data_IF_951158715151
#
_entry.id   IF_951158715151
#
_cell.length_a   1.000
_cell.length_b   1.000
_cell.length_c   1.000
_cell.angle_alpha   90.00
_cell.angle_beta   90.00
_cell.angle_gamma   90.00
#
_symmetry.space_group_name_H-M   'P 1'
#
loop_
_entity.id
_entity.type
_entity.pdbx_description
1 polymer ?
#
# COMPACT_ATOMS: atom_id res chain seq x y z
N UNK A 1 8.22 -21.16 27.82
CA UNK A 1 8.37 -21.06 26.61
C UNK A 1 7.56 -22.22 25.66
N UNK A 2 6.61 -21.85 25.19
CA UNK A 2 5.88 -22.66 24.01
C UNK A 2 6.90 -22.79 23.05
N UNK A 3 7.56 -24.22 23.07
CA UNK A 3 8.76 -24.40 21.94
C UNK A 3 7.58 -24.91 20.59
N UNK A 4 7.01 -24.39 19.45
CA UNK A 4 6.18 -25.03 18.87
C UNK A 4 7.49 -24.98 17.67
N UNK A 5 8.03 -26.83 17.52
CA UNK A 5 8.90 -27.42 17.03
C UNK A 5 8.34 -27.87 15.47
N UNK A 6 7.28 -28.11 15.42
CA UNK A 6 6.42 -28.97 14.47
C UNK A 6 5.84 -28.43 13.66
N UNK A 7 5.47 -29.00 12.65
CA UNK A 7 4.44 -28.38 11.72
C UNK A 7 3.87 -29.97 11.21
N UNK A 8 2.59 -30.07 10.58
CA UNK A 8 1.75 -31.32 10.19
C UNK A 8 1.18 -30.87 8.64
N UNK A 9 1.81 -31.16 7.92
CA UNK A 9 0.94 -31.30 6.25
C UNK A 9 0.44 -32.32 6.31
N UNK A 10 -1.03 -32.07 5.67
CA UNK A 10 -2.06 -33.79 5.86
C UNK A 10 -2.56 -32.67 4.21
N UNK A 11 -2.44 -34.20 3.50
CA UNK A 11 -3.42 -34.01 2.18
C UNK A 11 -4.67 -34.22 2.35
N UNK A 12 -5.33 -32.88 1.85
CA UNK A 12 -7.08 -33.27 2.15
C UNK A 12 -7.54 -33.96 1.20
N UNK A 13 -6.90 -34.81 0.49
CA UNK A 13 -7.58 -35.91 -0.73
C UNK A 13 -7.58 -37.23 -0.42
N UNK A 14 -6.33 -37.73 0.45
CA UNK A 14 -5.91 -39.04 1.27
C UNK A 14 -6.13 -38.79 2.56
N UNK A 15 -5.64 -37.80 3.08
CA UNK A 15 -5.80 -37.97 4.52
C UNK A 15 -4.25 -38.02 5.24
N UNK A 16 -3.17 -38.16 4.42
CA UNK A 16 -1.95 -38.53 4.91
C UNK A 16 -1.86 -37.40 5.63
N UNK A 17 -0.55 -37.43 6.73
CA UNK A 17 0.01 -36.81 7.28
C UNK A 17 1.30 -36.66 6.89
N UNK A 18 2.16 -35.61 7.05
CA UNK A 18 3.46 -35.25 7.26
C UNK A 18 3.89 -34.38 8.13
N UNK A 19 5.26 -35.18 9.30
CA UNK A 19 5.36 -33.93 10.05
C UNK A 19 6.81 -33.62 9.56
N UNK A 20 6.96 -31.84 9.93
CA UNK A 20 8.04 -31.29 9.77
C UNK A 20 9.01 -30.72 11.04
N UNK A 21 9.87 -30.77 11.17
CA UNK A 21 10.36 -29.16 12.27
C UNK A 21 10.35 -28.16 11.66
N UNK A 22 10.20 -26.83 12.18
CA UNK A 22 9.82 -25.82 11.48
C UNK A 22 11.45 -25.24 10.49
N UNK A 23 11.97 -25.90 10.92
CA UNK A 23 13.63 -25.54 9.77
C UNK A 23 13.21 -26.38 8.66
N UNK A 24 12.48 -27.70 8.56
CA UNK A 24 12.80 -28.38 7.43
C UNK A 24 11.37 -28.37 6.55
N UNK A 25 10.31 -27.49 7.08
CA UNK A 25 9.04 -27.12 6.22
C UNK A 25 9.11 -26.98 4.67
N UNK A 26 8.50 -27.88 3.69
CA UNK A 26 9.08 -27.66 2.31
C UNK A 26 9.02 -25.95 1.77
N UNK A 27 9.44 -25.64 0.90
CA UNK A 27 9.82 -24.09 0.43
C UNK A 27 7.86 -23.45 0.22
N UNK A 28 7.16 -24.68 -0.57
CA UNK A 28 5.76 -24.10 -0.93
C UNK A 28 4.82 -23.58 0.12
N UNK A 29 5.29 -24.06 1.57
CA UNK A 29 4.26 -23.72 2.63
C UNK A 29 4.60 -22.21 2.66
N UNK A 30 3.55 -21.36 2.32
CA UNK A 30 4.03 -19.70 2.92
C UNK A 30 3.51 -19.73 4.35
N UNK A 31 2.93 -20.43 4.91
CA UNK A 31 2.37 -19.99 6.73
C UNK A 31 2.98 -20.76 7.22
N UNK A 32 3.99 -20.65 7.51
CA UNK A 32 5.05 -21.69 8.85
C UNK A 32 4.39 -21.57 9.98
N UNK A 33 3.89 -20.12 10.33
CA UNK A 33 3.53 -19.76 11.83
C UNK A 33 2.55 -18.60 11.16
N UNK A 34 1.50 -19.18 12.08
CA UNK A 34 0.21 -18.00 12.26
C UNK A 34 0.51 -16.96 12.56
N UNK A 35 -0.49 -16.23 12.05
CA UNK A 35 -0.48 -14.60 12.31
C UNK A 35 -0.55 -13.97 13.67
N UNK A 36 -1.36 -14.73 14.45
CA UNK A 36 -1.99 -14.38 16.31
C UNK A 36 -1.03 -15.03 16.73
N UNK A 37 -0.01 -16.07 16.41
CA UNK A 37 1.00 -16.07 16.76
C UNK A 37 2.11 -15.88 16.73
N UNK A 38 3.02 -14.93 15.97
CA UNK A 38 3.78 -14.27 15.87
C UNK A 38 3.50 -12.44 16.06
N UNK A 39 2.37 -11.93 16.00
CA UNK A 39 1.88 -11.06 17.00
C UNK A 39 2.19 -11.10 18.41
N UNK A 40 1.41 -12.34 19.00
CA UNK A 40 1.49 -12.49 20.44
C UNK A 40 3.07 -12.78 20.78
N UNK A 41 4.25 -13.70 19.71
CA UNK A 41 5.63 -13.35 20.30
C UNK A 41 5.97 -12.28 20.02
N UNK A 42 6.02 -11.29 19.37
CA UNK A 42 6.37 -9.93 19.21
C UNK A 42 5.81 -8.88 20.34
N UNK A 43 4.28 -9.47 21.23
CA UNK A 43 4.32 -9.00 22.02
C UNK A 43 4.86 -9.33 23.76
N UNK A 44 4.83 -10.71 23.41
CA UNK A 44 5.75 -10.98 24.84
C UNK A 44 7.40 -10.65 24.73
N UNK A 45 8.16 -10.55 23.51
CA UNK A 45 9.39 -9.69 23.48
C UNK A 45 9.13 -8.03 23.87
N UNK A 46 7.69 -7.63 23.58
CA UNK A 46 7.92 -6.22 23.74
C UNK A 46 7.47 -5.77 25.24
N UNK A 47 6.76 -6.76 25.71
CA UNK A 47 6.29 -6.44 27.49
C UNK A 47 7.96 -6.98 28.14
N UNK A 48 8.29 -8.13 27.98
CA UNK A 48 9.30 -8.95 28.43
C UNK A 48 10.77 -8.28 28.47
N UNK A 49 10.82 -7.15 27.23
CA UNK A 49 12.50 -7.58 26.78
C UNK A 49 13.08 -6.29 27.82
N UNK A 50 12.25 -5.40 28.46
CA UNK A 50 12.66 -4.97 29.47
C UNK A 50 13.16 -5.46 31.05
N UNK A 51 12.78 -6.55 31.15
CA UNK A 51 12.64 -7.66 32.54
C UNK A 51 11.42 -7.90 33.12
N UNK A 52 11.42 -9.14 33.89
CA UNK A 52 9.97 -9.05 34.38
C UNK A 52 9.29 -7.95 35.28
N UNK A 53 10.25 -7.65 36.21
CA UNK A 53 9.92 -6.49 37.39
C UNK A 53 9.44 -5.07 36.27
N UNK A 54 10.07 -4.62 35.28
CA UNK A 54 9.20 -3.88 34.71
C UNK A 54 8.23 -4.10 33.77
N UNK A 55 8.26 -5.19 33.29
CA UNK A 55 6.72 -5.73 33.00
C UNK A 55 5.59 -5.73 33.74
N UNK A 56 6.15 -6.15 34.68
CA UNK A 56 4.96 -5.84 36.16
C UNK A 56 4.47 -4.50 37.12
N UNK A 57 5.56 -3.58 37.39
CA UNK A 57 5.43 -2.53 38.25
C UNK A 57 5.80 -1.50 36.86
N UNK A 58 6.83 -1.11 36.04
CA UNK A 58 7.25 -0.26 35.33
C UNK A 58 6.92 0.43 34.14
N UNK A 59 6.22 -1.04 33.48
CA UNK A 59 5.96 -0.89 31.30
C UNK A 59 6.82 -0.14 30.91
N UNK A 60 8.38 0.40 31.48
CA UNK A 60 8.81 0.91 30.35
C UNK A 60 9.57 1.22 29.29
N UNK A 61 9.05 1.60 28.27
CA UNK A 61 9.39 1.29 27.11
C UNK A 61 8.93 -0.24 26.29
N UNK A 62 7.74 -0.64 27.22
CA UNK A 62 7.14 -1.93 27.15
C UNK A 62 5.88 -1.51 25.80
N UNK A 63 6.04 -2.37 24.78
CA UNK A 63 5.13 -1.96 23.63
C UNK A 63 4.61 -3.48 23.14
N UNK A 64 3.43 -3.45 22.43
CA UNK A 64 2.57 -4.23 21.99
C UNK A 64 1.69 -4.01 20.66
N UNK A 65 1.56 -4.92 19.48
CA UNK A 65 1.24 -4.93 18.44
C UNK A 65 -0.80 -4.23 18.55
N UNK A 66 -0.60 -3.56 17.88
CA UNK A 66 -2.43 -3.26 17.74
C UNK A 66 -3.60 -4.88 17.70
N UNK A 67 -4.24 -4.36 18.01
CA UNK A 67 -5.55 -5.26 18.35
C UNK A 67 -5.80 -5.82 16.81
N UNK A 68 -5.57 -5.51 15.74
CA UNK A 68 -5.72 -6.32 14.04
C UNK A 68 -4.73 -6.26 13.41
N UNK A 69 -4.30 -6.85 12.30
CA UNK A 69 -3.12 -6.89 11.21
C UNK A 69 -3.55 -7.34 10.10
N UNK A 70 -2.62 -6.70 8.95
CA UNK A 70 -3.08 -6.89 7.76
C UNK A 70 -2.02 -8.21 7.50
N UNK A 71 -1.87 -8.83 5.97
CA UNK A 71 -1.03 -9.24 5.02
C UNK A 71 -0.34 -8.71 4.06
N UNK A 72 0.78 -9.18 3.81
CA UNK A 72 1.78 -8.42 2.51
C UNK A 72 2.67 -9.74 2.05
N UNK A 73 2.54 -9.77 0.91
CA UNK A 73 3.73 -10.42 0.11
C UNK A 73 4.60 -9.75 0.11
N UNK A 74 6.15 -10.06 0.72
CA UNK A 74 7.20 -9.23 0.51
C UNK A 74 8.23 -10.32 -0.09
N UNK A 75 9.08 -10.24 -1.00
CA UNK A 75 10.38 -10.86 -0.89
C UNK A 75 9.94 -13.05 -1.81
N UNK A 76 8.97 -12.37 -2.79
CA UNK A 76 8.31 -14.37 -2.26
C UNK A 76 7.38 -14.66 -0.84
N UNK A 77 7.60 -13.76 0.41
CA UNK A 77 7.08 -14.47 1.49
C UNK A 77 6.14 -13.26 2.07
N UNK A 78 5.07 -14.54 2.82
CA UNK A 78 4.20 -13.81 3.66
C UNK A 78 4.28 -13.13 4.57
N UNK A 79 4.01 -12.22 4.39
CA UNK A 79 4.35 -10.93 6.48
C UNK A 79 3.12 -10.38 6.78
N UNK A 80 2.89 -10.95 8.12
CA UNK A 80 2.02 -10.11 8.74
C UNK A 80 2.58 -8.40 9.04
N UNK A 81 1.84 -7.66 8.77
CA UNK A 81 1.73 -6.10 9.58
C UNK A 81 1.16 -5.58 10.31
N UNK A 82 1.84 -4.88 11.07
CA UNK A 82 0.30 -4.07 12.06
C UNK A 82 1.30 -2.80 12.96
N UNK A 83 0.46 -2.48 13.61
CA UNK A 83 0.74 -1.12 14.58
C UNK A 83 1.23 -1.94 15.67
N UNK A 84 1.96 -1.27 16.19
CA UNK A 84 2.87 -1.14 17.06
C UNK A 84 2.65 0.34 18.28
N UNK A 85 1.89 0.39 19.25
CA UNK A 85 1.72 0.89 20.69
C UNK A 85 2.10 0.95 21.65
N UNK A 86 2.79 1.95 22.71
CA UNK A 86 3.24 1.74 24.23
C UNK A 86 2.06 0.97 24.98
N UNK A 87 2.64 0.53 25.96
CA UNK A 87 1.47 -0.75 26.94
C UNK A 87 1.30 0.63 28.16
N UNK A 88 1.79 1.65 28.09
CA UNK A 88 1.88 2.92 29.09
C UNK A 88 1.11 4.11 28.77
N UNK A 89 0.49 4.19 27.32
CA UNK A 89 0.80 5.37 26.25
C UNK A 89 -1.03 5.62 25.96
N UNK A 90 -1.25 6.76 25.40
CA UNK A 90 -2.12 6.68 24.70
C UNK A 90 -2.59 6.02 23.49
N UNK A 91 -3.21 5.62 22.73
CA UNK A 91 -4.02 4.97 21.50
C UNK A 91 -3.35 5.56 20.25
N UNK A 92 -1.60 5.57 20.78
CA UNK A 92 -1.60 6.33 19.36
C UNK A 92 -0.14 5.23 18.91
N UNK A 93 -0.44 4.99 17.59
CA UNK A 93 1.07 4.31 16.67
C UNK A 93 2.15 4.76 17.23
N UNK A 94 3.38 4.25 17.99
CA UNK A 94 4.86 4.76 17.92
C UNK A 94 5.55 3.72 16.74
N UNK A 95 4.86 2.95 16.24
CA UNK A 95 5.78 2.36 14.48
C UNK A 95 4.91 1.41 14.48
N UNK A 96 5.13 0.11 12.88
CA UNK A 96 4.70 -0.78 12.56
C UNK A 96 5.59 -1.86 12.82
N UNK A 97 5.08 -2.86 12.54
CA UNK A 97 5.91 -4.21 13.32
C UNK A 97 5.51 -5.09 11.65
N UNK A 98 6.61 -6.10 11.24
CA UNK A 98 6.41 -6.24 10.05
C UNK A 98 6.73 -7.90 10.63
N UNK A 99 6.37 -9.12 10.41
CA UNK A 99 6.44 -10.39 10.73
C UNK A 99 6.17 -11.43 9.98
N UNK A 100 7.60 -12.35 9.15
CA UNK A 100 7.27 -13.07 8.31
C UNK A 100 6.68 -14.23 8.71
N UNK A 101 6.01 -14.92 8.03
CA UNK A 101 5.08 -15.83 8.66
C UNK A 101 6.10 -17.11 8.14
N UNK A 102 7.00 -17.45 7.12
CA UNK A 102 7.99 -18.57 7.22
C UNK A 102 8.59 -18.89 8.10
N UNK A 103 9.74 -17.72 8.18
CA UNK A 103 11.24 -17.37 8.90
C UNK A 103 10.57 -16.74 10.83
N UNK A 104 9.60 -16.57 10.86
CA UNK A 104 9.35 -15.68 12.46
C UNK A 104 10.08 -14.45 12.46
N UNK A 105 11.00 -14.25 11.25
CA UNK A 105 11.69 -13.07 11.47
C UNK A 105 11.01 -11.38 11.75
N UNK A 106 11.17 -10.66 12.73
CA UNK A 106 10.48 -9.64 12.67
C UNK A 106 11.42 -8.13 12.74
N UNK A 107 10.39 -7.26 11.83
CA UNK A 107 10.70 -5.90 11.96
C UNK A 107 10.08 -4.63 11.97
N UNK A 108 11.19 -3.88 12.99
CA UNK A 108 10.09 -2.34 13.55
C UNK A 108 10.60 -1.33 13.13
N UNK A 109 9.49 -0.53 12.21
CA UNK A 109 9.52 0.79 11.36
C UNK A 109 9.48 1.77 12.65
N UNK A 110 9.90 2.16 13.52
CA UNK A 110 9.55 3.65 13.91
C UNK A 110 8.68 4.29 13.26
N UNK A 111 7.82 4.87 13.11
CA UNK A 111 6.30 5.66 12.46
C UNK A 111 5.66 5.97 13.51
N UNK A 112 5.53 7.32 13.99
CA UNK A 112 4.10 7.80 15.12
C UNK A 112 3.18 8.01 14.13
N UNK A 113 2.25 8.23 14.31
CA UNK A 113 1.01 8.46 13.70
C UNK A 113 -0.53 7.96 14.28
N UNK A 114 -1.05 7.76 13.33
CA UNK A 114 -2.88 7.25 14.09
C UNK A 114 -2.76 5.46 14.03
N UNK A 115 -3.58 5.24 14.67
CA UNK A 115 -3.52 3.46 14.26
C UNK A 115 -4.61 3.44 13.09
N UNK A 116 -4.67 2.06 12.41
CA UNK A 116 -5.53 1.72 11.84
C UNK A 116 -7.09 1.76 12.12
N UNK A 117 -7.10 1.90 12.89
CA UNK A 117 -9.06 2.23 13.53
C UNK A 117 -9.15 3.75 12.73
N UNK A 118 -7.98 4.50 13.69
CA UNK A 118 -8.20 6.08 13.63
C UNK A 118 -7.93 6.46 12.26
N UNK A 119 -7.25 6.03 11.13
CA UNK A 119 -7.22 5.79 10.03
C UNK A 119 -8.26 5.61 9.07
N UNK A 120 -9.11 4.22 9.65
CA UNK A 120 -10.84 4.10 8.70
C UNK A 120 -11.77 5.07 9.37
N UNK A 121 -11.75 5.60 10.13
CA UNK A 121 -12.94 6.76 10.93
C UNK A 121 -12.22 7.82 10.22
N UNK A 122 -10.97 8.05 9.60
CA UNK A 122 -10.76 9.27 9.05
C UNK A 122 -11.24 8.78 7.40
N UNK A 123 -11.20 8.10 6.92
CA UNK A 123 -11.54 8.07 5.65
C UNK A 123 -13.41 7.91 5.54
N UNK A 124 -13.98 7.12 6.56
CA UNK A 124 -15.52 6.88 6.44
C UNK A 124 -15.89 8.45 6.88
N UNK A 125 -15.51 9.45 7.52
CA UNK A 125 -15.49 11.21 7.91
C UNK A 125 -15.81 11.51 6.66
N UNK A 126 -15.00 11.22 5.50
CA UNK A 126 -15.08 12.12 4.17
C UNK A 126 -16.54 11.94 3.66
N UNK A 127 -17.09 10.30 3.68
CA UNK A 127 -17.83 9.82 3.23
C UNK A 127 -18.64 9.82 3.84
N UNK A 128 -19.45 10.64 4.88
CA UNK A 128 -19.97 10.10 5.77
C UNK A 128 -21.49 10.44 5.18
N UNK A 129 -22.05 11.10 3.96
CA UNK A 129 -23.53 11.30 3.94
C UNK A 129 -23.54 10.29 2.53
N UNK A 130 -22.65 9.28 2.51
CA UNK A 130 -22.45 8.19 1.47
C UNK A 130 -22.83 6.86 2.34
N UNK A 131 -22.51 6.61 3.99
CA UNK A 131 -22.61 5.71 4.72
C UNK A 131 -21.78 4.54 4.21
N UNK A 132 -20.64 4.77 3.84
CA UNK A 132 -19.38 3.78 3.56
C UNK A 132 -18.69 3.32 4.36
N UNK A 133 -18.48 2.28 4.70
CA UNK A 133 -17.51 1.57 5.74
C UNK A 133 -16.40 1.21 4.78
N UNK A 134 -14.92 1.63 5.98
CA UNK A 134 -13.69 1.41 5.61
C UNK A 134 -13.29 -0.07 5.88
N UNK A 135 -12.44 -1.02 4.98
CA UNK A 135 -11.98 -1.91 5.21
C UNK A 135 -10.24 -1.47 6.12
N UNK A 136 -10.27 -2.51 6.88
CA UNK A 136 -8.67 -2.30 7.14
C UNK A 136 -7.82 -1.88 6.38
N UNK A 137 -6.63 -1.05 6.38
CA UNK A 137 -5.95 -0.56 5.50
C UNK A 137 -4.85 -1.41 5.55
N UNK A 138 -4.23 -1.52 4.04
CA UNK A 138 -3.06 -1.47 3.47
C UNK A 138 -1.89 -0.45 4.36
N UNK A 139 -0.92 -0.85 4.54
CA UNK A 139 0.21 0.17 4.81
C UNK A 139 1.24 0.10 3.43
N UNK A 140 1.22 1.00 2.91
CA UNK A 140 2.28 1.45 1.92
C UNK A 140 3.11 2.97 2.25
N UNK A 141 3.97 2.35 1.12
CA UNK A 141 4.86 3.97 1.13
C UNK A 141 4.61 4.98 -0.26
N UNK A 142 4.41 6.05 -0.27
CA UNK A 142 4.28 6.71 -0.82
C UNK A 142 4.98 7.69 -1.53
N UNK A 143 6.59 7.80 -1.97
CA UNK A 143 7.04 8.77 -2.26
C UNK A 143 7.92 8.83 -1.19
N UNK A 144 8.03 7.97 0.15
CA UNK A 144 8.66 8.32 1.38
C UNK A 144 7.55 8.48 2.25
N UNK A 145 6.18 8.69 2.46
CA UNK A 145 5.61 8.85 3.12
C UNK A 145 4.81 7.72 3.50
N UNK A 146 4.62 7.41 4.74
CA UNK A 146 3.89 5.87 5.00
C UNK A 146 2.31 6.52 5.06
N UNK A 147 1.35 5.60 4.30
CA UNK A 147 0.40 5.63 3.84
C UNK A 147 -0.70 4.83 4.14
N UNK A 148 -1.68 5.12 5.05
CA UNK A 148 -2.50 3.91 4.70
C UNK A 148 -3.10 3.96 3.30
N UNK A 149 -3.78 2.66 2.49
CA UNK A 149 -4.35 2.09 1.73
C UNK A 149 -5.84 1.71 1.85
N UNK A 150 -6.72 1.72 1.61
CA UNK A 150 -7.97 1.01 2.02
C UNK A 150 -9.22 0.93 1.16
N UNK A 151 -10.18 0.50 1.11
CA UNK A 151 -11.35 0.38 0.12
C UNK A 151 -12.87 0.78 1.39
N UNK A 152 -13.58 1.61 0.48
CA UNK A 152 -14.66 2.12 1.34
C UNK A 152 -15.99 1.19 0.38
N UNK A 153 -16.58 0.57 1.14
CA UNK A 153 -17.75 -0.18 0.85
C UNK A 153 -18.72 0.30 1.56
N UNK A 154 -20.37 0.16 0.46
CA UNK A 154 -21.60 0.38 0.79
C UNK A 154 -21.84 -0.88 1.62
N UNK A 155 -23.47 -0.45 2.32
CA UNK A 155 -23.90 -1.63 2.86
C UNK A 155 -24.21 -3.68 2.42
N UNK A 156 -23.91 -2.95 1.08
CA UNK A 156 -23.89 -4.42 0.61
C UNK A 156 -22.54 -4.96 0.76
N UNK A 157 -21.60 -4.34 0.97
CA UNK A 157 -20.24 -4.84 1.04
C UNK A 157 -19.79 -5.01 -0.37
N UNK A 158 -20.04 -4.26 -1.18
CA UNK A 158 -19.55 -3.66 -2.41
C UNK A 158 -18.49 -2.29 -2.43
N UNK A 159 -17.31 -2.78 -2.97
CA UNK A 159 -16.26 -1.93 -2.96
C UNK A 159 -17.16 -0.21 -3.59
N UNK A 160 -17.01 0.99 -3.46
CA UNK A 160 -17.36 1.91 -3.93
C UNK A 160 -16.41 2.92 -4.50
N UNK A 161 -15.15 3.00 -3.34
CA UNK A 161 -14.46 3.95 -3.48
C UNK A 161 -12.88 3.38 -2.52
N UNK A 162 -11.64 4.41 -2.99
CA UNK A 162 -10.18 4.53 -2.40
C UNK A 162 -10.17 5.19 -1.34
N UNK A 163 -9.40 4.98 -0.20
CA UNK A 163 -9.30 6.05 0.48
C UNK A 163 -7.30 5.81 0.49
N UNK A 164 -6.88 7.01 1.11
CA UNK A 164 -5.63 7.17 1.14
C UNK A 164 -5.40 8.20 2.29
N UNK A 165 -4.55 7.79 3.31
CA UNK A 165 -4.58 8.57 4.60
C UNK A 165 -3.24 8.90 4.97
N UNK A 166 -2.68 9.95 5.25
CA UNK A 166 -1.39 9.86 5.91
C UNK A 166 -1.10 9.06 7.13
N UNK A 167 -0.49 8.63 7.91
CA UNK A 167 -0.04 7.90 8.79
C UNK A 167 0.61 8.79 9.68
N UNK A 168 1.04 9.98 9.64
CA UNK A 168 1.11 10.65 10.87
C UNK A 168 0.31 11.80 10.88
N UNK A 169 0.01 12.46 9.26
CA UNK A 169 -1.09 13.52 9.70
C UNK A 169 -2.64 12.66 9.03
N UNK A 170 -3.17 11.79 10.18
CA UNK A 170 -4.44 11.56 9.29
C UNK A 170 -5.47 12.01 8.98
N UNK A 171 -5.42 13.54 9.07
CA UNK A 171 -6.91 14.69 8.94
C UNK A 171 -5.99 14.83 7.26
N UNK A 172 -5.45 14.64 7.03
CA UNK A 172 -5.01 14.05 5.07
C UNK A 172 -5.53 13.19 4.57
N UNK A 173 -6.66 13.19 4.07
CA UNK A 173 -7.37 12.26 3.39
C UNK A 173 -7.81 12.65 2.28
N UNK A 174 -7.39 11.64 1.16
CA UNK A 174 -8.24 11.43 0.00
C UNK A 174 -8.80 10.18 -0.51
N UNK A 175 -10.17 10.85 -1.22
CA UNK A 175 -10.91 9.35 -1.67
C UNK A 175 -11.21 9.58 -3.38
N UNK A 176 -11.25 8.49 -3.78
CA UNK A 176 -11.36 8.62 -4.99
C UNK A 176 -12.16 7.03 -6.01
N UNK A 177 -13.44 7.22 -6.63
CA UNK A 177 -13.46 6.40 -7.53
C UNK A 177 -13.08 5.30 -7.91
N UNK A 178 -11.55 5.49 -8.05
CA UNK A 178 -10.68 4.36 -8.60
C UNK A 178 -9.42 4.89 -7.77
N UNK A 179 -8.72 3.68 -7.68
CA UNK A 179 -7.01 4.02 -6.91
C UNK A 179 -6.34 5.10 -7.61
N UNK A 180 -6.51 5.27 -9.03
CA UNK A 180 -5.66 6.58 -9.80
C UNK A 180 -6.30 7.30 -9.41
N UNK A 181 -7.66 7.86 -8.80
CA UNK A 181 -8.06 9.55 -8.49
C UNK A 181 -7.71 9.51 -7.38
N UNK A 182 -7.84 8.52 -6.17
CA UNK A 182 -7.55 8.33 -4.85
C UNK A 182 -6.19 8.85 -4.67
N UNK A 183 -5.29 8.60 -5.19
CA UNK A 183 -3.44 9.25 -5.61
C UNK A 183 -3.57 10.16 -6.15
N UNK A 184 -4.22 10.76 -7.37
CA UNK A 184 -3.89 12.03 -7.88
C UNK A 184 -4.75 12.76 -6.74
N UNK A 185 -5.58 12.97 -6.06
CA UNK A 185 -5.74 13.39 -4.87
C UNK A 185 -5.21 13.55 -3.67
N UNK A 186 -4.73 12.36 -3.30
CA UNK A 186 -3.59 12.33 -2.26
C UNK A 186 -2.82 13.51 -2.43
N UNK A 187 -1.74 13.08 -3.62
CA UNK A 187 -0.74 13.92 -4.02
C UNK A 187 -0.72 15.06 -3.56
N UNK A 188 -2.16 15.92 -4.61
CA UNK A 188 -2.33 17.09 -4.28
C UNK A 188 -2.35 17.57 -3.25
N UNK A 189 -3.06 17.11 -1.86
CA UNK A 189 -3.27 17.40 -0.46
C UNK A 189 -1.63 17.39 -0.44
N UNK A 190 -0.97 16.12 -0.16
CA UNK A 190 0.49 16.40 0.32
C UNK A 190 1.36 17.67 -0.35
N UNK A 191 1.05 17.95 -1.44
CA UNK A 191 1.63 19.23 -1.94
C UNK A 191 1.47 20.38 -1.32
N UNK A 192 -0.04 20.13 -1.08
CA UNK A 192 -0.52 21.58 -0.63
C UNK A 192 -0.60 21.64 1.01
N UNK A 193 -0.32 20.69 1.86
CA UNK A 193 0.78 20.35 2.93
C UNK A 193 2.39 20.82 2.94
N UNK A 194 2.72 21.08 1.84
CA UNK A 194 4.22 20.23 1.96
C UNK A 194 4.92 19.64 2.49
N UNK A 195 4.28 18.62 2.33
CA UNK A 195 4.93 17.39 2.28
C UNK A 195 5.21 16.48 0.94
N UNK A 196 5.11 16.94 0.33
CA UNK A 196 5.46 16.40 -1.34
C UNK A 196 5.97 17.74 -2.45
N UNK A 197 7.30 18.01 -2.38
CA UNK A 197 7.61 18.85 -3.86
C UNK A 197 6.83 18.26 -4.96
N UNK A 198 6.38 18.90 -6.06
CA UNK A 198 5.56 18.13 -6.96
C UNK A 198 6.82 17.82 -7.92
N UNK A 199 7.62 18.26 -7.55
CA UNK A 199 9.00 17.56 -8.19
C UNK A 199 9.34 15.85 -7.73
N UNK A 200 8.94 15.34 -7.07
CA UNK A 200 9.15 14.07 -6.36
C UNK A 200 8.52 12.94 -7.16
N UNK A 201 7.39 13.26 -8.07
CA UNK A 201 6.45 12.30 -8.69
C UNK A 201 6.77 11.65 -9.70
N UNK A 202 7.88 11.98 -10.35
CA UNK A 202 8.50 11.98 -11.54
C UNK A 202 9.54 11.13 -11.64
N UNK A 203 10.70 11.33 -10.27
CA UNK A 203 11.89 10.58 -10.50
C UNK A 203 12.08 8.82 -10.68
N UNK A 204 11.08 8.40 -10.22
CA UNK A 204 11.09 6.94 -10.68
C UNK A 204 9.97 6.07 -12.27
N UNK A 205 9.62 7.41 -12.72
CA UNK A 205 8.43 7.00 -13.29
C UNK A 205 9.31 6.93 -14.97
N UNK A 206 9.50 6.45 -15.95
CA UNK A 206 10.02 6.66 -16.98
C UNK A 206 9.87 7.69 -17.55
N UNK A 207 10.19 8.49 -18.11
CA UNK A 207 10.12 9.86 -19.05
C UNK A 207 11.11 10.13 -19.59
N UNK A 208 10.73 10.73 -21.01
CA UNK A 208 11.20 11.69 -22.23
C UNK A 208 10.90 12.54 -22.78
N UNK A 209 11.68 13.52 -22.45
CA UNK A 209 11.33 15.00 -23.99
C UNK A 209 10.89 14.57 -25.24
N UNK A 210 10.08 15.04 -25.97
CA UNK A 210 10.07 14.69 -27.47
C UNK A 210 9.21 15.61 -28.50
N UNK A 211 10.01 15.53 -29.24
CA UNK A 211 9.11 16.27 -30.28
C UNK A 211 8.24 15.45 -30.83
N UNK A 212 6.90 15.67 -30.76
CA UNK A 212 5.94 15.62 -31.20
C UNK A 212 5.78 15.10 -32.98
N UNK A 213 5.91 13.93 -33.26
CA UNK A 213 5.79 13.87 -35.26
C UNK A 213 4.55 13.76 -35.41
N UNK A 214 3.66 12.84 -35.11
CA UNK A 214 1.76 13.02 -35.60
C UNK A 214 1.70 11.87 -34.22
N UNK A 215 -0.01 12.87 -34.25
CA UNK A 215 -1.25 12.64 -33.19
C UNK A 215 -2.45 11.82 -33.99
N UNK A 216 -2.61 10.82 -33.39
CA UNK A 216 -4.13 10.34 -33.92
C UNK A 216 -5.40 10.20 -32.70
N UNK A 217 -6.09 10.54 -32.65
CA UNK A 217 -7.45 9.80 -31.94
C UNK A 217 -8.03 8.97 -32.83
N UNK A 218 -8.39 7.25 -32.06
CA UNK A 218 -8.98 6.14 -32.73
C UNK A 218 -9.65 5.84 -31.25
N UNK A 219 -11.41 5.58 -32.04
CA UNK A 219 -12.12 5.27 -31.29
C UNK A 219 -12.61 3.79 -31.79
N UNK A 220 -12.21 3.09 -30.11
CA UNK A 220 -11.86 1.50 -29.99
C UNK A 220 -13.40 1.29 -28.58
N UNK A 221 -14.32 0.99 -28.91
CA UNK A 221 -15.54 0.40 -28.28
C UNK A 221 -16.09 0.99 -26.88
N UNK A 222 -15.94 2.59 -27.61
CA UNK A 222 -16.78 3.97 -26.82
C UNK A 222 -15.53 4.36 -26.36
N UNK A 223 -14.39 3.92 -26.24
CA UNK A 223 -13.47 4.90 -25.70
C UNK A 223 -12.81 5.28 -26.86
N UNK A 224 -12.59 6.58 -26.32
CA UNK A 224 -11.54 7.82 -27.38
C UNK A 224 -10.05 7.43 -27.39
N UNK A 225 -9.28 6.73 -27.93
CA UNK A 225 -7.47 6.64 -27.42
C UNK A 225 -6.78 7.88 -28.27
N UNK A 226 -5.86 8.28 -27.18
CA UNK A 226 -4.73 9.57 -28.10
C UNK A 226 -3.56 8.22 -28.48
N UNK A 227 -3.11 8.52 -29.57
CA UNK A 227 -1.64 8.61 -29.95
C UNK A 227 -1.10 9.18 -30.13
N UNK A 228 0.48 9.58 -29.51
CA UNK A 228 1.70 10.45 -29.70
C UNK A 228 2.51 9.83 -30.80
N UNK A 229 3.24 9.78 -31.69
CA UNK A 229 4.21 9.51 -32.10
C UNK A 229 5.51 10.53 -32.14
N UNK A 230 6.59 10.23 -31.76
CA UNK A 230 7.46 11.31 -31.36
C UNK A 230 8.47 11.04 -32.77
N UNK A 231 9.46 11.73 -33.03
CA UNK A 231 10.42 12.03 -34.34
C UNK A 231 11.33 10.76 -34.29
N UNK A 232 11.67 9.73 -33.03
CA UNK A 232 12.39 8.75 -33.04
C UNK A 232 11.77 7.53 -33.50
N UNK A 233 9.98 7.75 -33.60
CA UNK A 233 9.30 6.31 -34.34
C UNK A 233 8.54 5.75 -32.99
N UNK A 234 8.88 6.13 -31.72
CA UNK A 234 8.26 5.60 -30.62
C UNK A 234 6.61 5.86 -30.46
N UNK A 235 6.26 5.42 -29.66
CA UNK A 235 4.40 5.39 -30.19
C UNK A 235 4.05 5.52 -28.09
N UNK A 236 3.29 6.82 -27.55
CA UNK A 236 2.42 6.35 -26.99
C UNK A 236 0.95 6.28 -26.86
N UNK A 237 0.49 6.57 -25.67
CA UNK A 237 -0.92 6.32 -25.83
C UNK A 237 -1.58 6.36 -24.72
N UNK A 238 -2.82 7.09 -24.82
CA UNK A 238 -3.56 7.39 -23.32
C UNK A 238 -4.76 7.68 -23.62
N UNK A 239 -6.49 6.91 -22.55
CA UNK A 239 -7.57 7.25 -22.59
C UNK A 239 -7.73 8.66 -22.60
N UNK A 240 -8.50 9.23 -23.96
CA UNK A 240 -8.56 10.59 -23.81
C UNK A 240 -9.10 11.29 -22.90
N UNK A 241 -10.40 10.65 -22.08
CA UNK A 241 -11.04 11.01 -20.89
C UNK A 241 -10.31 11.25 -19.63
N UNK A 242 -9.39 10.25 -19.99
CA UNK A 242 -7.90 10.62 -18.46
C UNK A 242 -7.45 12.00 -18.35
N UNK A 243 -7.08 13.06 -19.77
CA UNK A 243 -6.63 13.98 -19.98
C UNK A 243 -7.09 14.92 -21.37
N UNK A 244 -7.99 15.42 -21.03
CA UNK A 244 -8.54 16.50 -22.34
C UNK A 244 -7.59 17.89 -22.53
N UNK A 245 -6.38 17.93 -21.59
CA UNK A 245 -5.14 18.43 -22.32
C UNK A 245 -5.12 18.23 -24.00
N UNK A 246 -4.52 16.59 -24.26
CA UNK A 246 -4.06 16.60 -24.95
C UNK A 246 -4.83 16.83 -26.22
N UNK A 247 -5.61 17.10 -26.44
CA UNK A 247 -6.94 17.90 -27.45
C UNK A 247 -5.68 18.95 -28.06
N UNK A 248 -4.43 19.56 -26.99
CA UNK A 248 -4.05 21.15 -27.52
C UNK A 248 -2.65 20.86 -28.08
N UNK A 249 -2.20 19.26 -28.13
CA UNK A 249 -0.78 18.99 -28.48
C UNK A 249 -1.01 18.67 -29.87
N UNK A 250 -0.09 19.65 -30.65
CA UNK A 250 0.12 19.41 -32.07
C UNK A 250 1.37 18.66 -32.44
N UNK A 251 1.64 18.79 -33.54
CA UNK A 251 2.47 18.16 -34.54
C UNK A 251 3.88 18.96 -34.34
N UNK A 252 4.76 19.12 -34.12
CA UNK A 252 6.43 19.73 -33.61
C UNK A 252 6.23 20.28 -32.41
N UNK A 253 5.11 20.28 -31.55
CA UNK A 253 5.27 20.10 -30.11
C UNK A 253 6.39 19.66 -28.94
N UNK A 254 7.38 20.62 -28.73
CA UNK A 254 7.98 19.71 -27.49
C UNK A 254 7.38 19.78 -26.19
N UNK A 255 7.35 18.46 -26.20
CA UNK A 255 6.52 17.67 -24.73
C UNK A 255 7.37 16.86 -23.67
N UNK A 256 7.43 16.94 -22.26
CA UNK A 256 7.91 15.79 -21.47
C UNK A 256 6.72 14.53 -21.13
N UNK A 257 6.79 13.66 -21.65
CA UNK A 257 6.00 12.36 -21.52
C UNK A 257 6.58 12.00 -20.17
N UNK A 258 5.49 10.94 -19.27
CA UNK A 258 5.84 10.09 -17.81
C UNK A 258 5.25 9.22 -18.72
N UNK A 259 5.89 7.77 -18.94
CA UNK A 259 4.93 6.80 -19.44
C UNK A 259 6.03 5.19 -18.69
N UNK A 260 4.50 4.16 -18.90
CA UNK A 260 5.08 3.04 -18.36
C UNK A 260 5.49 2.20 -19.72
N UNK A 261 6.59 1.52 -19.54
CA UNK A 261 6.51 0.57 -20.77
C UNK A 261 6.05 -0.55 -21.00
N UNK A 262 5.12 -0.99 -22.26
CA UNK A 262 4.80 -1.91 -22.37
C UNK A 262 5.50 -2.89 -23.72
N UNK A 263 5.46 -4.32 -23.37
CA UNK A 263 6.48 -5.32 -24.35
C UNK A 263 5.45 -5.12 -25.43
N UNK A 264 4.73 -4.28 -26.17
CA UNK A 264 3.90 -4.38 -27.35
C UNK A 264 4.56 -3.47 -28.05
N UNK A 265 5.70 -2.58 -27.59
CA UNK A 265 5.87 -1.25 -27.94
C UNK A 265 5.02 0.04 -28.24
N UNK A 266 4.32 -0.05 -27.50
CA UNK A 266 3.09 0.99 -27.22
C UNK A 266 3.36 1.26 -25.90
N UNK A 267 4.13 2.54 -25.48
CA UNK A 267 4.14 3.15 -24.36
C UNK A 267 2.52 3.70 -23.46
N UNK A 268 2.14 3.33 -22.24
CA UNK A 268 1.09 3.48 -21.23
C UNK A 268 1.31 5.31 -21.35
N UNK A 269 0.91 5.92 -21.58
CA UNK A 269 1.09 7.48 -21.09
C UNK A 269 0.45 7.43 -19.72
N UNK A 270 0.96 8.26 -18.57
CA UNK A 270 0.95 8.61 -17.37
C UNK A 270 0.35 9.59 -16.98
N UNK A 271 1.47 11.07 -17.63
CA UNK A 271 0.99 12.53 -17.72
C UNK A 271 2.43 12.94 -18.62
N UNK A 272 1.73 14.09 -18.86
CA UNK A 272 2.74 15.01 -20.40
C UNK A 272 2.98 16.27 -19.68
N UNK A 273 3.82 16.78 -20.07
CA UNK A 273 4.17 18.14 -19.07
C UNK A 273 4.72 18.99 -20.12
N UNK A 274 4.21 20.09 -20.38
CA UNK A 274 4.32 21.44 -22.01
C UNK A 274 5.45 22.42 -21.27
#
# INVERSE_FOLDING_TARGET
EMCIRDRVICDPCTGDTEYHEVSDVPHWVDRVYDGDLVCQKYDWYGELSGGYWNSVFGNKGCKRTTDDYGYKVMDGDVWVYTGVTSVNGDESNIGFAMMNLRTGESKYYKVAGAEEYSAMASAEGQVQHLGYKASFPSLINISGIPTYIMVLKDNGGLVKMYALVDVEKYNIVATGTTQKDALAAYNKLLAENGLKSTQSMTDDIPNRQITVADIKYINMDETTYVYITDEAGNVYKQDFSENEELIFIQSGDKIKVFYQESDNGINDIISVER
#
